data_IF_741536062061
#
_entry.id   IF_741536062061
#
_cell.length_a   1.000
_cell.length_b   1.000
_cell.length_c   1.000
_cell.angle_alpha   90.00
_cell.angle_beta   90.00
_cell.angle_gamma   90.00
#
_symmetry.space_group_name_H-M   'P 1'
#
loop_
_entity.id
_entity.type
_entity.pdbx_description
1 polymer ?
#
# COMPACT_ATOMS: atom_id res chain seq x y z
N UNK A 1 14.43 -15.91 10.35
CA UNK A 1 13.21 -15.18 10.69
C UNK A 1 12.91 -14.61 9.79
N UNK A 2 11.87 -14.59 9.00
CA UNK A 2 11.28 -13.88 7.77
C UNK A 2 10.91 -12.48 8.91
N UNK A 3 11.51 -11.18 8.87
CA UNK A 3 10.99 -10.00 8.68
C UNK A 3 10.19 -9.95 7.78
N UNK A 4 8.87 -9.75 7.97
CA UNK A 4 7.54 -9.25 7.39
C UNK A 4 8.34 -7.46 6.67
N UNK A 5 8.65 -8.10 5.77
CA UNK A 5 9.15 -6.58 4.55
C UNK A 5 8.13 -5.79 4.25
N UNK A 6 7.13 -5.42 4.75
CA UNK A 6 5.82 -4.80 3.93
C UNK A 6 5.28 -5.56 3.17
N UNK A 7 4.90 -6.86 3.04
CA UNK A 7 4.61 -7.21 1.71
C UNK A 7 3.26 -7.66 1.58
N UNK A 8 2.21 -7.11 1.04
CA UNK A 8 0.83 -7.47 1.52
C UNK A 8 0.40 -7.64 0.14
N UNK A 9 -0.53 -8.24 -0.10
CA UNK A 9 -1.68 -8.46 -1.79
C UNK A 9 -2.56 -7.18 -1.70
N UNK A 10 -2.91 -6.50 -2.98
CA UNK A 10 -3.91 -5.96 -3.55
C UNK A 10 -5.31 -6.14 -2.67
N UNK A 11 -5.57 -7.25 -3.05
CA UNK A 11 -7.12 -8.05 -2.31
C UNK A 11 -7.43 -8.23 -0.53
N UNK A 12 -6.07 -8.50 -0.42
CA UNK A 12 -6.23 -8.79 1.01
C UNK A 12 -6.08 -7.19 1.82
N UNK A 13 -5.76 -6.30 1.46
CA UNK A 13 -5.63 -5.36 1.55
C UNK A 13 -6.84 -4.13 1.24
N UNK A 14 -7.51 -4.62 0.25
CA UNK A 14 -9.15 -3.88 0.06
C UNK A 14 -9.75 -4.47 0.83
N UNK A 15 -9.67 -5.81 1.70
CA UNK A 15 -10.66 -6.61 2.28
C UNK A 15 -10.63 -6.15 3.84
N UNK A 16 -9.24 -5.59 4.10
CA UNK A 16 -8.83 -5.35 5.52
C UNK A 16 -9.48 -3.72 5.45
N UNK A 17 -9.54 -2.78 4.37
CA UNK A 17 -9.63 -1.70 4.10
C UNK A 17 -11.28 -1.26 4.22
N UNK A 18 -11.19 -1.86 3.84
CA UNK A 18 -13.29 -2.14 3.77
C UNK A 18 -13.72 -2.14 4.71
N UNK A 19 -12.96 -3.15 5.94
CA UNK A 19 -13.40 -2.75 7.17
C UNK A 19 -13.78 -1.98 8.01
N UNK A 20 -12.86 -0.61 7.46
CA UNK A 20 -12.70 0.61 8.81
C UNK A 20 -13.46 1.27 7.92
N UNK A 21 -13.39 1.46 6.23
CA UNK A 21 -13.59 2.32 5.36
C UNK A 21 -14.75 1.77 4.01
N UNK A 22 -15.78 1.72 4.36
CA UNK A 22 -16.64 0.53 3.47
C UNK A 22 -16.98 1.20 1.74
N UNK A 23 -16.44 2.45 1.78
CA UNK A 23 -16.34 3.23 0.58
C UNK A 23 -15.27 2.85 -0.43
N UNK A 24 -14.43 2.19 0.44
CA UNK A 24 -13.23 1.67 -0.74
C UNK A 24 -13.57 0.11 -1.24
N UNK A 25 -13.05 0.60 -2.65
CA UNK A 25 -13.27 -0.28 -3.71
C UNK A 25 -11.57 -0.37 -4.61
N UNK A 26 -11.45 -1.33 -5.40
CA UNK A 26 -10.54 -1.69 -6.28
C UNK A 26 -10.08 -0.84 -7.39
N UNK A 27 -11.16 0.19 -7.59
CA UNK A 27 -10.58 1.52 -8.45
C UNK A 27 -10.04 2.34 -8.14
N UNK A 28 -10.33 2.97 -6.57
CA UNK A 28 -9.58 3.92 -5.53
C UNK A 28 -8.68 2.94 -5.32
N UNK A 29 -8.05 2.23 -4.90
CA UNK A 29 -7.19 1.66 -4.72
C UNK A 29 -6.49 1.44 -5.20
N UNK A 30 -6.47 1.16 -6.90
CA UNK A 30 -5.74 0.94 -7.51
C UNK A 30 -5.08 2.67 -8.39
N UNK A 31 -5.73 3.63 -8.28
CA UNK A 31 -5.75 5.24 -8.02
C UNK A 31 -4.66 5.18 -7.17
N UNK A 32 -4.88 4.91 -5.91
CA UNK A 32 -3.71 5.48 -4.54
C UNK A 32 -2.42 4.52 -4.82
N UNK A 33 -2.57 3.32 -4.88
CA UNK A 33 -1.39 2.30 -5.61
C UNK A 33 -0.44 3.51 -6.37
N UNK A 34 -1.14 3.81 -7.50
CA UNK A 34 -0.19 4.28 -8.81
C UNK A 34 0.34 5.19 -7.86
N UNK A 35 -0.57 6.42 -7.54
CA UNK A 35 0.04 7.62 -6.71
C UNK A 35 1.18 7.78 -5.63
N UNK A 36 1.11 6.53 -4.83
CA UNK A 36 1.99 6.36 -4.02
C UNK A 36 2.87 5.47 -4.82
N UNK A 37 3.21 4.93 -5.32
CA UNK A 37 4.62 4.02 -6.67
C UNK A 37 4.82 5.59 -7.04
N UNK A 38 4.26 5.96 -7.46
CA UNK A 38 4.60 7.68 -8.66
C UNK A 38 5.73 8.44 -7.18
N UNK A 39 5.27 8.42 -6.16
CA UNK A 39 5.92 8.98 -4.98
C UNK A 39 7.38 8.15 -4.49
N UNK A 40 7.65 6.85 -5.14
CA UNK A 40 8.60 6.09 -4.76
C UNK A 40 8.03 5.27 -3.03
N UNK A 41 6.66 5.85 -2.77
CA UNK A 41 6.58 4.90 -1.18
C UNK A 41 6.59 3.28 -1.27
N UNK A 42 5.86 3.16 -2.41
CA UNK A 42 5.67 1.39 -2.71
C UNK A 42 6.45 1.18 -4.22
N UNK A 43 6.40 -0.45 -3.80
CA UNK A 43 6.69 -0.62 -5.22
C UNK A 43 5.52 -1.80 -5.86
N UNK A 44 5.02 -1.46 -7.30
CA UNK A 44 3.48 -2.67 -7.12
C UNK A 44 4.16 -3.64 -8.14
N UNK A 45 4.13 -5.33 -7.65
CA UNK A 45 4.70 -6.04 -8.79
C UNK A 45 3.64 -7.10 -8.84
N UNK A 46 3.10 -6.94 -10.35
CA UNK A 46 1.89 -7.80 -11.08
C UNK A 46 2.21 -9.15 -11.11
N UNK A 47 1.45 -9.90 -10.00
CA UNK A 47 1.83 -11.38 -9.89
C UNK A 47 1.27 -12.22 -10.34
N UNK A 48 -0.53 -11.81 -10.74
CA UNK A 48 -1.20 -12.34 -11.94
C UNK A 48 -1.98 -11.20 -12.54
N UNK A 49 -2.99 -11.61 -13.19
CA UNK A 49 -3.69 -10.72 -14.32
C UNK A 49 -4.97 -9.99 -13.17
N UNK A 50 -5.04 -9.96 -11.89
CA UNK A 50 -5.69 -9.33 -10.77
C UNK A 50 -4.88 -9.58 -10.10
N UNK A 51 -4.05 -9.69 -9.48
CA UNK A 51 -3.44 -10.03 -8.11
C UNK A 51 -1.99 -9.11 -8.72
N UNK A 52 -1.61 -7.72 -7.77
CA UNK A 52 -0.74 -7.15 -7.27
C UNK A 52 0.04 -7.30 -5.82
N UNK A 53 1.35 -7.56 -5.67
CA UNK A 53 1.97 -7.80 -4.21
C UNK A 53 2.58 -6.10 -4.30
N UNK A 54 2.58 -5.56 -2.93
CA UNK A 54 2.60 -4.22 -2.53
C UNK A 54 3.92 -4.61 -1.70
N UNK A 55 4.88 -3.86 -2.12
CA UNK A 55 6.21 -3.74 -1.22
C UNK A 55 6.44 -2.33 -0.68
N UNK A 56 6.53 -1.90 0.53
CA UNK A 56 7.05 -0.52 0.80
C UNK A 56 8.66 -0.64 0.41
N UNK A 57 8.93 0.63 0.35
CA UNK A 57 10.16 1.45 -0.12
C UNK A 57 10.73 1.51 1.56
N UNK A 58 12.19 1.03 1.03
CA UNK A 58 12.90 1.05 2.82
C UNK A 58 13.28 2.28 2.91
N UNK A 59 13.28 3.12 1.83
CA UNK A 59 13.74 4.83 2.17
C UNK A 59 12.24 5.26 2.23
N UNK A 60 11.36 5.06 2.91
CA UNK A 60 10.54 5.83 2.78
C UNK A 60 10.57 6.82 4.41
N UNK A 61 11.46 6.71 4.99
CA UNK A 61 11.47 7.40 6.82
C UNK A 61 10.94 8.92 6.46
N UNK A 62 11.36 10.04 5.56
CA UNK A 62 10.50 11.40 5.30
C UNK A 62 9.54 11.43 5.49
N UNK A 63 8.72 10.44 5.14
CA UNK A 63 7.19 9.89 4.59
C UNK A 63 6.23 9.48 5.89
N UNK A 64 7.38 8.59 6.82
CA UNK A 64 6.97 8.03 7.26
C UNK A 64 6.83 9.03 8.70
N UNK A 65 8.14 10.13 8.63
CA UNK A 65 7.96 11.50 9.64
C UNK A 65 6.60 11.97 9.41
N UNK A 66 6.76 12.43 8.07
CA UNK A 66 5.48 13.66 7.95
C UNK A 66 4.29 13.01 8.02
N UNK A 67 3.88 11.28 7.77
CA UNK A 67 2.81 10.97 7.78
C UNK A 67 2.27 10.57 9.88
N UNK A 68 3.15 10.60 10.75
CA UNK A 68 2.97 10.24 12.04
C UNK A 68 3.30 11.76 12.76
N UNK A 69 3.68 12.48 11.78
CA UNK A 69 3.37 14.26 12.34
C UNK A 69 2.05 14.81 12.65
N UNK A 70 1.40 14.37 11.42
CA UNK A 70 -0.07 14.40 10.33
C UNK A 70 -0.79 13.82 11.58
N UNK A 71 -0.47 12.62 12.25
CA UNK A 71 -1.42 11.85 13.43
C UNK A 71 -1.99 12.09 14.77
N UNK A 72 -0.36 12.88 15.14
CA UNK A 72 0.37 13.02 16.11
C UNK A 72 -0.76 14.61 17.08
#
# INVERSE_FOLDING_TARGET
MIENRGEILDKRLEELLKKEFPFVNSLLLEELFMKLESRNIINLFRVSKNKNMIVLNKNNQEIREEVMEKLS
#
